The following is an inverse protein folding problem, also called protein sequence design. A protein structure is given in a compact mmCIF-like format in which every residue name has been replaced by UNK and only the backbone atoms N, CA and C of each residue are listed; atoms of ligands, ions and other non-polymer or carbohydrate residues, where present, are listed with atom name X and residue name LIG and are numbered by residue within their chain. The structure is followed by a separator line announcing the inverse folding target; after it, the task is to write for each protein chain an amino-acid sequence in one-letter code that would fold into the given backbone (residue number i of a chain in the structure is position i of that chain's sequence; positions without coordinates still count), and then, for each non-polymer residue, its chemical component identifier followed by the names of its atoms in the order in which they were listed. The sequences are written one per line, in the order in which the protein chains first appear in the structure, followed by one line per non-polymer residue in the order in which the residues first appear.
data_IF_561373080439
#
_entry.id   IF_561373080439
#
_cell.length_a   1.000
_cell.length_b   1.000
_cell.length_c   1.000
_cell.angle_alpha   90.00
_cell.angle_beta   90.00
_cell.angle_gamma   90.00
#
_symmetry.space_group_name_H-M   'P 1'
#
loop_
_entity.id
_entity.type
_entity.pdbx_description
1 polymer ?
#
# COMPACT_ATOMS: atom_id res chain seq x y z
N UNK A 1 23.39 -8.20 -37.99
CA UNK A 1 22.74 -7.51 -36.64
C UNK A 1 21.21 -8.50 -36.75
N UNK A 2 21.45 -8.98 -35.78
CA UNK A 2 20.17 -9.91 -35.02
C UNK A 2 19.06 -8.96 -34.29
N UNK A 3 18.24 -8.47 -35.31
CA UNK A 3 16.95 -7.52 -34.45
C UNK A 3 16.15 -8.99 -33.51
N UNK A 4 16.97 -8.79 -32.14
CA UNK A 4 16.55 -9.43 -30.85
C UNK A 4 15.27 -8.70 -30.84
N UNK A 5 13.77 -9.23 -30.85
CA UNK A 5 12.45 -8.52 -30.61
C UNK A 5 12.68 -8.82 -28.91
N UNK A 6 12.96 -7.71 -28.16
CA UNK A 6 13.49 -8.07 -26.74
C UNK A 6 11.80 -8.36 -26.10
N UNK A 7 11.41 -9.74 -25.85
CA UNK A 7 10.32 -9.91 -25.44
C UNK A 7 10.02 -8.70 -23.44
N UNK A 8 8.90 -8.54 -23.88
CA UNK A 8 8.34 -7.65 -22.96
C UNK A 8 8.53 -8.96 -21.41
N UNK A 9 9.44 -8.36 -20.29
CA UNK A 9 8.99 -9.88 -19.36
C UNK A 9 7.49 -10.12 -18.91
N UNK A 10 7.45 -11.25 -18.69
CA UNK A 10 5.83 -11.56 -17.94
C UNK A 10 6.35 -12.10 -16.53
N UNK A 11 5.33 -11.89 -15.73
CA UNK A 11 5.49 -12.34 -13.98
C UNK A 11 4.29 -12.71 -14.40
N UNK A 12 4.57 -14.67 -13.88
CA UNK A 12 3.47 -15.31 -13.34
C UNK A 12 3.27 -15.71 -11.95
N UNK A 13 2.10 -15.05 -11.63
CA UNK A 13 1.31 -15.39 -9.84
C UNK A 13 2.05 -16.71 -9.70
N UNK A 14 2.36 -17.29 -9.24
CA UNK A 14 2.75 -18.41 -8.23
C UNK A 14 2.03 -18.98 -7.03
N UNK A 15 1.14 -18.10 -6.41
CA UNK A 15 0.34 -18.25 -5.32
C UNK A 15 -0.11 -16.17 -4.76
N UNK A 16 -1.00 -16.49 -4.24
CA UNK A 16 -1.97 -15.30 -3.60
C UNK A 16 -1.48 -15.23 -2.44
N UNK A 17 -0.94 -14.73 -2.42
CA UNK A 17 -0.41 -14.64 -0.68
C UNK A 17 -0.88 -13.09 -0.13
N UNK A 18 -0.86 -12.02 -1.04
CA UNK A 18 -1.27 -11.00 -0.87
C UNK A 18 -2.49 -10.41 -1.44
N UNK A 19 -3.42 -10.36 -0.80
CA UNK A 19 -4.68 -9.87 -1.72
C UNK A 19 -5.03 -8.34 -1.19
N UNK A 20 -4.43 -7.38 -2.24
CA UNK A 20 -4.57 -5.77 -1.76
C UNK A 20 -6.03 -5.14 -2.16
N UNK A 21 -6.59 -4.10 -1.44
CA UNK A 21 -8.51 -4.26 -2.06
C UNK A 21 -8.13 -2.43 -2.15
N UNK A 22 -8.51 -2.07 -3.27
CA UNK A 22 -8.88 -0.88 -3.16
C UNK A 22 -10.07 -0.54 -3.01
N UNK A 23 -10.07 0.09 -1.52
CA UNK A 23 -11.63 0.46 -0.85
C UNK A 23 -11.99 1.90 -1.79
N UNK A 24 -11.12 2.89 -2.34
CA UNK A 24 -11.79 4.06 -2.81
C UNK A 24 -10.68 4.59 -3.81
N UNK A 25 -11.03 4.58 -4.99
CA UNK A 25 -10.23 5.21 -6.25
C UNK A 25 -9.85 6.93 -6.16
N UNK A 26 -11.42 7.40 -5.07
CA UNK A 26 -10.82 9.23 -5.24
C UNK A 26 -11.09 9.52 -3.91
N UNK A 27 -11.78 9.22 -2.85
CA UNK A 27 -11.40 9.74 -1.56
C UNK A 27 -10.58 9.69 -1.04
N UNK A 28 -9.66 10.82 -0.80
CA UNK A 28 -8.44 11.50 0.17
C UNK A 28 -8.92 12.82 0.69
N UNK A 29 -8.30 12.84 1.78
CA UNK A 29 -8.18 14.08 2.58
C UNK A 29 -6.89 14.96 1.98
N UNK A 30 -6.02 14.39 1.17
CA UNK A 30 -4.72 14.88 1.10
C UNK A 30 -4.48 14.76 -0.43
N UNK A 31 -3.73 16.03 -0.77
CA UNK A 31 -2.96 15.85 -2.00
C UNK A 31 -1.59 15.28 -2.42
N UNK A 32 -0.82 14.56 -1.99
CA UNK A 32 0.12 14.46 -1.91
C UNK A 32 1.15 15.09 -3.16
N UNK A 33 2.52 15.90 -3.63
CA UNK A 33 2.80 15.94 -4.86
C UNK A 33 2.91 14.48 -5.16
N UNK A 34 3.37 13.60 -4.54
CA UNK A 34 4.20 12.24 -5.16
C UNK A 34 3.10 11.27 -5.02
N UNK A 35 1.59 11.25 -5.33
CA UNK A 35 0.59 11.00 -4.97
C UNK A 35 1.23 9.66 -6.69
N UNK A 36 0.34 8.66 -6.62
CA UNK A 36 0.82 8.38 -8.06
C UNK A 36 -0.86 8.37 -8.40
N UNK A 37 -2.20 8.32 -7.86
CA UNK A 37 -3.56 8.41 -8.09
C UNK A 37 -2.96 10.03 -8.62
N UNK A 38 -3.85 10.42 -9.82
CA UNK A 38 -4.01 11.58 -10.94
C UNK A 38 -5.07 12.18 -9.96
N UNK A 39 -4.87 13.25 -9.50
CA UNK A 39 -6.54 14.27 -9.30
C UNK A 39 -6.11 15.88 -10.08
N UNK A 40 -7.75 16.05 -10.45
CA UNK A 40 -8.72 15.34 -10.27
C UNK A 40 -9.31 14.15 -10.99
N UNK A 41 -10.13 13.05 -10.59
CA UNK A 41 -10.10 12.08 -11.71
C UNK A 41 -11.34 12.37 -12.68
N UNK A 42 -11.55 11.49 -13.47
CA UNK A 42 -12.49 11.56 -14.26
C UNK A 42 -13.97 11.50 -13.44
N UNK A 43 -14.94 12.06 -14.19
CA UNK A 43 -16.62 12.11 -13.32
C UNK A 43 -17.24 11.09 -13.10
N UNK A 44 -16.71 9.65 -13.84
CA UNK A 44 -17.30 8.33 -14.16
C UNK A 44 -16.22 7.46 -12.77
N UNK A 45 -15.73 8.14 -12.02
CA UNK A 45 -15.55 7.22 -11.14
C UNK A 45 -16.17 6.76 -10.10
N UNK A 46 -16.57 5.59 -9.54
CA UNK A 46 -16.99 4.79 -8.56
C UNK A 46 -15.90 5.44 -7.26
N UNK A 47 -16.72 6.06 -6.30
CA UNK A 47 -16.49 6.33 -5.02
C UNK A 47 -16.23 5.56 -4.12
N UNK A 48 -16.83 4.43 -4.18
CA UNK A 48 -16.27 2.98 -3.17
C UNK A 48 -16.22 1.72 -3.80
N UNK A 49 -15.67 0.88 -3.48
CA UNK A 49 -16.20 -0.71 -3.72
C UNK A 49 -17.03 -1.01 -2.77
N UNK A 50 -17.93 -2.04 -3.19
CA UNK A 50 -19.35 -2.42 -2.79
C UNK A 50 -18.85 -3.46 -1.67
N UNK A 51 -19.40 -3.48 -0.52
CA UNK A 51 -19.14 -4.56 0.34
C UNK A 51 -19.44 -6.38 -0.30
N UNK A 52 -19.87 -6.29 -1.34
CA UNK A 52 -20.80 -7.22 -2.00
C UNK A 52 -19.55 -7.86 -2.50
N UNK A 53 -19.29 -6.91 -3.75
CA UNK A 53 -17.69 -7.27 -4.47
C UNK A 53 -16.60 -8.00 -3.99
N UNK A 54 -16.31 -6.79 -2.78
CA UNK A 54 -15.52 -7.80 -1.38
C UNK A 54 -15.90 -8.63 -0.79
N UNK A 55 -17.03 -9.24 -0.25
CA UNK A 55 -17.12 -10.01 0.03
C UNK A 55 -17.32 -11.29 -0.91
N UNK A 56 -17.76 -11.49 -2.03
CA UNK A 56 -17.32 -12.11 -3.03
C UNK A 56 -15.66 -12.36 -3.72
N UNK A 57 -15.21 -11.42 -3.86
CA UNK A 57 -13.79 -11.54 -3.74
C UNK A 57 -12.72 -12.50 -2.71
N UNK A 58 -13.40 -12.34 -1.67
CA UNK A 58 -12.56 -13.12 -0.41
C UNK A 58 -13.29 -14.93 -0.59
N UNK A 59 -14.52 -14.90 -0.90
CA UNK A 59 -14.81 -16.25 -1.42
C UNK A 59 -14.38 -16.90 -2.17
N UNK A 60 -14.02 -16.10 -3.24
CA UNK A 60 -13.37 -17.09 -4.51
C UNK A 60 -12.17 -16.63 -4.25
N UNK A 61 -11.18 -16.30 -3.42
CA UNK A 61 -10.00 -16.94 -2.92
C UNK A 61 -9.88 -17.80 -2.01
N UNK A 62 -10.91 -18.47 -1.27
CA UNK A 62 -10.65 -19.57 -0.28
C UNK A 62 -9.66 -20.55 -0.85
N UNK A 63 -9.72 -20.81 -2.03
CA UNK A 63 -8.58 -21.73 -2.30
C UNK A 63 -7.08 -21.50 -2.09
N UNK A 64 -6.84 -20.41 -2.03
CA UNK A 64 -5.73 -19.43 -2.21
C UNK A 64 -5.04 -19.34 -0.90
N UNK A 65 -3.57 -19.17 -0.88
CA UNK A 65 -2.96 -19.42 0.37
C UNK A 65 -2.92 -17.62 0.87
N UNK A 66 -3.64 -16.48 0.95
CA UNK A 66 -3.95 -15.68 2.02
C UNK A 66 -3.31 -15.28 3.24
N UNK A 67 -1.99 -14.75 3.33
CA UNK A 67 -1.59 -14.42 4.64
C UNK A 67 -1.87 -13.25 4.86
N UNK A 68 -2.12 -12.23 3.76
CA UNK A 68 -2.29 -10.80 4.48
C UNK A 68 -3.21 -9.83 3.49
N UNK A 69 -4.03 -9.55 3.88
CA UNK A 69 -5.33 -8.33 3.10
C UNK A 69 -4.79 -6.92 3.39
N UNK A 70 -4.18 -6.28 2.37
CA UNK A 70 -4.02 -5.31 2.52
C UNK A 70 -5.13 -4.03 2.22
N UNK A 71 -5.81 -3.33 3.13
CA UNK A 71 -6.18 -2.23 2.48
C UNK A 71 -5.82 -0.43 2.00
N UNK A 72 -6.36 -0.25 1.00
CA UNK A 72 -5.58 0.49 0.30
C UNK A 72 -6.59 1.36 -0.61
N UNK A 73 -6.19 2.35 -1.77
CA UNK A 73 -6.67 2.90 -2.01
C UNK A 73 -6.13 4.57 -1.99
N UNK A 74 -7.69 5.75 -2.38
CA UNK A 74 -6.77 6.59 -1.92
C UNK A 74 -6.61 7.38 -0.19
N UNK A 75 -7.64 7.19 0.35
CA UNK A 75 -7.73 7.03 1.95
C UNK A 75 -8.32 6.13 2.36
N UNK A 76 -8.11 4.19 2.51
CA UNK A 76 -9.13 3.26 2.72
C UNK A 76 -10.23 3.89 3.76
N UNK A 77 -9.52 4.60 4.95
CA UNK A 77 -10.19 4.96 6.16
C UNK A 77 -11.88 5.92 6.23
N UNK A 78 -11.75 6.18 4.70
CA UNK A 78 -13.10 7.22 4.40
C UNK A 78 -14.03 6.69 3.67
N UNK A 79 -13.90 4.57 3.81
CA UNK A 79 -15.02 3.67 3.30
C UNK A 79 -15.65 4.40 4.21
N UNK A 80 -17.83 3.98 3.69
CA UNK A 80 -18.38 4.21 5.27
C UNK A 80 -18.35 3.07 5.48
N UNK A 81 -18.33 1.89 5.00
CA UNK A 81 -18.07 0.56 5.60
C UNK A 81 -16.90 -0.24 6.20
N UNK A 82 -15.83 0.64 6.20
CA UNK A 82 -14.82 0.72 6.78
C UNK A 82 -14.56 -0.58 8.33
N UNK A 83 -15.61 -0.38 9.05
CA UNK A 83 -15.62 -0.98 10.16
C UNK A 83 -15.70 -2.45 9.41
N UNK A 84 -16.79 -2.87 8.97
CA UNK A 84 -17.53 -3.70 8.72
C UNK A 84 -16.43 -4.93 7.23
N UNK A 85 -15.84 -4.07 5.98
CA UNK A 85 -14.54 -4.42 5.71
C UNK A 85 -12.98 -5.09 6.79
N UNK A 86 -13.41 -4.70 7.29
CA UNK A 86 -12.06 -4.77 8.15
C UNK A 86 -12.33 -6.04 9.15
N UNK A 87 -13.65 -6.06 9.63
CA UNK A 87 -13.88 -7.22 10.50
C UNK A 87 -14.44 -8.72 9.66
N UNK A 88 -14.75 -8.50 8.41
CA UNK A 88 -14.64 -9.19 7.18
C UNK A 88 -13.42 -9.74 6.60
N UNK A 89 -12.21 -8.81 6.53
CA UNK A 89 -10.97 -9.48 6.44
C UNK A 89 -10.37 -10.11 7.54
N UNK A 90 -10.46 -9.96 8.80
CA UNK A 90 -9.76 -10.21 10.18
C UNK A 90 -10.28 -11.66 10.08
N UNK A 91 -11.62 -12.26 9.46
CA UNK A 91 -12.06 -13.52 9.37
C UNK A 91 -11.05 -14.40 9.03
N UNK A 92 -10.38 -14.09 7.62
CA UNK A 92 -9.60 -14.69 6.63
C UNK A 92 -8.35 -14.59 6.91
N UNK A 93 -7.78 -13.42 7.57
CA UNK A 93 -6.09 -13.11 7.74
C UNK A 93 -5.68 -12.09 8.26
N UNK A 94 -4.58 -11.75 8.38
CA UNK A 94 -3.70 -10.11 9.12
C UNK A 94 -4.39 -9.12 7.95
N UNK A 95 -4.82 -8.15 8.26
CA UNK A 95 -5.06 -7.12 7.68
C UNK A 95 -3.91 -5.81 8.00
N UNK A 96 -3.34 -5.51 6.44
CA UNK A 96 -2.49 -4.34 6.93
C UNK A 96 -3.14 -3.25 6.35
N UNK A 97 -3.34 -1.69 6.97
CA UNK A 97 -3.74 -0.68 6.38
C UNK A 97 -3.33 0.04 6.20
N UNK A 98 -3.18 0.80 5.09
CA UNK A 98 -2.43 1.90 4.42
C UNK A 98 -3.18 3.56 4.50
N UNK A 99 -2.26 4.14 5.53
CA UNK A 99 -3.30 5.60 5.91
C UNK A 99 -2.19 6.43 5.97
N UNK A 100 -3.11 7.66 5.53
CA UNK A 100 -2.20 8.87 5.89
C UNK A 100 -2.48 9.63 7.14
N UNK A 101 -2.88 8.62 8.35
CA UNK A 101 -3.49 8.36 9.75
C UNK A 101 -4.60 9.87 10.16
N UNK A 102 -4.61 10.63 8.98
CA UNK A 102 -5.84 11.40 9.71
C UNK A 102 -7.12 11.46 10.53
N UNK A 103 -7.41 10.30 10.15
CA UNK A 103 -8.81 9.65 10.52
C UNK A 103 -8.25 8.68 12.42
N UNK A 104 -6.97 8.77 12.23
CA UNK A 104 -6.56 7.89 13.48
C UNK A 104 -6.46 8.48 14.75
N UNK A 105 -7.36 8.33 15.26
CA UNK A 105 -7.95 9.12 16.96
C UNK A 105 -7.79 7.85 18.37
N UNK A 106 -7.69 8.54 19.01
CA UNK A 106 -7.99 7.19 20.34
C UNK A 106 -9.16 6.38 20.48
N UNK A 107 -10.61 7.15 20.41
CA UNK A 107 -11.08 6.70 19.68
C UNK A 107 -11.72 5.72 18.77
N UNK A 108 -11.04 5.66 17.93
CA UNK A 108 -10.87 5.40 16.35
C UNK A 108 -9.69 3.75 16.88
N UNK A 109 -8.46 3.93 17.34
CA UNK A 109 -7.78 3.32 18.13
C UNK A 109 -8.28 2.06 18.88
N UNK A 110 -9.10 2.66 20.53
CA UNK A 110 -9.58 1.45 21.09
C UNK A 110 -10.15 0.77 20.37
N UNK A 111 -11.49 1.13 19.47
CA UNK A 111 -12.38 0.52 18.67
C UNK A 111 -11.91 -0.75 17.64
N UNK A 112 -10.39 -0.18 17.15
CA UNK A 112 -9.76 -0.83 16.62
C UNK A 112 -8.86 -2.28 17.06
N UNK A 113 -8.68 -1.87 18.62
CA UNK A 113 -8.11 -2.93 19.56
C UNK A 113 -8.75 -4.01 19.88
N UNK A 114 -10.10 -3.53 19.96
CA UNK A 114 -11.32 -4.70 20.20
C UNK A 114 -11.61 -5.19 19.39
N UNK A 115 -11.59 -5.07 17.99
CA UNK A 115 -11.79 -5.68 16.63
C UNK A 115 -10.58 -6.94 16.75
N UNK A 116 -9.52 -6.45 17.02
CA UNK A 116 -8.15 -7.18 16.63
C UNK A 116 -8.31 -8.15 17.85
N UNK A 117 -8.70 -7.79 19.33
CA UNK A 117 -9.10 -8.56 20.20
C UNK A 117 -9.34 -9.63 20.15
N UNK A 118 -10.97 -9.75 19.32
CA UNK A 118 -11.63 -10.58 18.86
C UNK A 118 -11.67 -11.28 17.84
N UNK A 119 -10.30 -11.23 17.27
CA UNK A 119 -9.82 -12.19 16.21
C UNK A 119 -8.38 -12.91 16.35
N UNK A 120 -8.54 -14.14 15.46
CA UNK A 120 -7.08 -14.79 15.93
C UNK A 120 -6.16 -13.88 14.68
N UNK A 121 -6.51 -12.92 13.83
CA UNK A 121 -5.53 -12.31 13.28
C UNK A 121 -5.18 -10.25 13.63
N UNK A 122 -4.17 -9.91 13.01
CA UNK A 122 -3.92 -8.90 13.47
C UNK A 122 -4.02 -7.90 12.58
N UNK A 123 -4.11 -6.74 12.81
CA UNK A 123 -4.18 -5.32 12.42
C UNK A 123 -2.67 -4.37 12.50
N UNK A 124 -1.97 -4.50 11.27
CA UNK A 124 -1.00 -3.74 10.90
C UNK A 124 -1.38 -2.68 10.00
N UNK A 125 -0.28 -1.17 11.19
CA UNK A 125 -0.61 -0.21 10.45
C UNK A 125 0.94 0.40 9.36
N UNK A 126 0.64 0.48 8.23
CA UNK A 126 1.33 1.51 7.59
C UNK A 126 1.18 2.98 7.48
N UNK A 127 1.49 3.65 8.31
CA UNK A 127 1.05 5.38 7.87
C UNK A 127 2.08 5.99 7.23
N UNK A 128 1.42 6.74 6.48
CA UNK A 128 2.51 7.29 5.02
C UNK A 128 3.06 8.63 6.04
N UNK A 129 3.98 9.02 5.84
CA UNK A 129 5.33 10.48 6.47
C UNK A 129 6.40 10.13 5.83
N UNK A 130 6.78 11.38 5.16
CA UNK A 130 7.39 11.98 3.98
C UNK A 130 8.80 12.55 4.53
N UNK A 131 8.76 13.34 5.34
CA UNK A 131 9.85 13.82 6.19
C UNK A 131 9.87 14.14 7.77
N UNK A 132 10.89 14.15 8.55
CA UNK A 132 11.09 14.37 9.87
C UNK A 132 10.37 15.94 10.23
N UNK A 133 11.15 16.44 9.29
CA UNK A 133 11.23 18.12 9.28
C UNK A 133 9.41 18.27 9.43
N UNK A 134 8.66 19.00 9.90
CA UNK A 134 7.40 19.69 9.66
C UNK A 134 7.16 20.36 8.17
N UNK A 135 7.92 21.03 8.28
CA UNK A 135 7.56 22.23 6.94
C UNK A 135 7.65 21.41 5.94
N UNK A 136 9.02 20.50 5.67
CA UNK A 136 9.32 19.51 4.60
C UNK A 136 8.32 18.43 4.44
N UNK A 137 7.59 17.84 5.32
CA UNK A 137 6.38 17.05 5.70
C UNK A 137 5.10 17.75 4.55
N UNK A 138 4.50 18.61 4.98
CA UNK A 138 3.81 19.73 4.84
C UNK A 138 3.88 19.74 3.80
N UNK A 139 4.63 20.40 3.01
CA UNK A 139 4.71 20.65 1.44
C UNK A 139 4.99 19.80 0.59
N UNK A 140 5.08 18.37 1.00
CA UNK A 140 4.95 17.05 -0.10
C UNK A 140 3.09 16.59 0.41
N UNK A 141 2.49 16.73 1.36
CA UNK A 141 1.58 16.23 1.63
C UNK A 141 0.34 16.72 2.27
N UNK A 142 0.54 18.43 2.86
CA UNK A 142 -0.28 19.94 2.76
C UNK A 142 -0.32 19.82 4.50
N UNK A 143 -1.03 21.01 4.15
CA UNK A 143 -0.60 21.98 5.95
C UNK A 143 -1.11 20.52 6.93
N UNK A 144 -0.73 20.52 7.96
CA UNK A 144 -1.27 20.06 9.24
C UNK A 144 -0.85 18.35 9.49
N UNK A 145 -0.43 17.48 8.23
CA UNK A 145 -0.73 16.17 7.78
C UNK A 145 0.81 15.64 8.86
N UNK A 146 1.83 16.44 8.87
CA UNK A 146 2.85 16.39 9.80
C UNK A 146 2.41 15.67 11.38
N UNK A 147 1.59 17.20 11.79
CA UNK A 147 1.03 17.10 13.26
C UNK A 147 -0.21 15.64 13.44
N UNK A 148 -1.14 15.64 12.63
CA UNK A 148 -2.39 14.50 12.52
C UNK A 148 -1.23 12.77 12.31
N UNK A 149 -0.10 12.33 11.75
CA UNK A 149 0.60 11.69 11.51
C UNK A 149 1.29 11.48 12.92
N UNK A 150 1.95 12.40 13.28
CA UNK A 150 2.59 11.97 15.07
C UNK A 150 1.85 11.61 15.61
N UNK A 151 0.42 12.32 15.76
CA UNK A 151 -0.78 12.54 16.76
C UNK A 151 -0.81 10.16 16.28
N UNK A 152 -1.31 9.98 15.36
CA UNK A 152 -1.78 8.90 15.25
C UNK A 152 -0.72 7.50 15.49
N UNK A 153 0.93 8.41 15.64
CA UNK A 153 2.04 6.81 15.90
C UNK A 153 1.69 7.07 17.32
N UNK A 154 1.65 8.06 17.97
CA UNK A 154 1.36 8.23 19.89
C UNK A 154 0.19 7.43 20.00
N UNK A 155 -0.76 7.66 19.11
CA UNK A 155 -1.93 7.26 18.96
C UNK A 155 -2.37 5.67 19.32
N UNK A 156 -1.78 5.24 18.57
CA UNK A 156 -1.82 3.20 18.20
C UNK A 156 -0.36 3.14 19.08
N UNK A 157 0.68 3.45 19.14
CA UNK A 157 1.46 3.18 20.49
C UNK A 157 1.01 3.11 21.77
N UNK A 158 0.28 3.59 22.36
CA UNK A 158 -0.83 4.10 23.34
C UNK A 158 -1.42 2.70 23.77
N UNK A 159 -2.17 2.04 22.24
CA UNK A 159 -3.03 0.73 22.42
C UNK A 159 -2.07 -0.37 22.19
N UNK A 160 -0.77 -0.49 21.92
CA UNK A 160 -0.10 -1.46 22.10
C UNK A 160 0.17 -2.17 20.28
N UNK A 161 -0.40 -0.97 19.43
CA UNK A 161 -0.28 -1.46 17.86
C UNK A 161 1.36 -0.55 17.87
N UNK A 162 2.11 -1.43 17.03
CA UNK A 162 3.41 -0.84 15.86
C UNK A 162 3.21 -0.65 14.56
N UNK A 163 3.15 1.05 14.32
CA UNK A 163 3.16 1.30 12.84
C UNK A 163 4.44 1.19 12.68
N UNK A 164 4.11 0.60 11.07
CA UNK A 164 5.10 1.03 10.07
C UNK A 164 5.21 2.21 9.39
N UNK A 165 5.87 3.21 9.49
CA UNK A 165 6.36 4.59 8.71
C UNK A 165 6.39 4.25 7.41
N UNK A 166 5.87 4.17 6.28
CA UNK A 166 5.92 4.02 5.00
C UNK A 166 6.37 5.87 4.39
N UNK A 167 7.83 5.90 4.12
CA UNK A 167 8.10 7.04 4.26
C UNK A 167 8.88 7.27 2.11
N UNK A 168 7.94 8.34 1.51
CA UNK A 168 8.63 8.75 0.20
C UNK A 168 9.74 9.36 0.47
N UNK A 169 11.04 9.19 0.12
CA UNK A 169 12.29 10.04 0.21
C UNK A 169 12.27 10.73 -1.34
N UNK A 170 11.44 12.21 -1.00
CA UNK A 170 10.79 12.87 -2.10
C UNK A 170 12.54 13.72 -2.41
N UNK A 171 13.05 14.00 -0.97
CA UNK A 171 14.64 15.05 -1.34
C UNK A 171 15.70 14.48 -1.45
N UNK A 172 15.35 13.31 -1.48
CA UNK A 172 16.77 12.44 -1.59
C UNK A 172 17.65 12.46 -0.35
N UNK A 173 16.94 12.76 0.85
CA UNK A 173 17.68 12.41 2.17
C UNK A 173 18.75 10.77 2.54
N UNK A 174 19.57 11.17 3.10
CA UNK A 174 20.42 9.72 3.62
C UNK A 174 19.13 9.01 4.28
N UNK A 175 19.01 7.60 3.69
CA UNK A 175 18.37 6.85 4.21
C UNK A 175 18.46 6.80 5.73
N UNK A 176 20.20 6.77 6.55
CA UNK A 176 20.12 6.40 7.73
C UNK A 176 19.52 7.84 8.38
N UNK A 177 20.05 8.68 8.15
CA UNK A 177 19.33 10.27 8.74
C UNK A 177 17.40 10.16 9.11
N UNK A 178 17.11 9.90 7.85
CA UNK A 178 15.65 9.49 8.02
C UNK A 178 15.18 8.85 9.12
N UNK A 179 16.11 7.69 9.29
CA UNK A 179 15.56 6.34 10.56
C UNK A 179 16.01 7.05 11.56
N UNK A 180 17.23 7.59 11.17
CA UNK A 180 17.83 7.89 13.27
C UNK A 180 16.80 9.07 13.23
N UNK A 181 16.19 10.08 12.67
CA UNK A 181 15.05 10.90 12.80
C UNK A 181 14.00 10.81 13.64
N UNK A 182 13.38 9.75 12.84
CA UNK A 182 11.78 9.49 12.94
C UNK A 182 12.36 7.57 14.42
N UNK A 183 12.98 7.63 14.26
CA UNK A 183 13.31 6.82 15.66
C UNK A 183 13.35 7.67 16.99
N UNK A 184 13.66 8.97 16.67
CA UNK A 184 13.73 10.17 17.90
C UNK A 184 12.29 10.46 18.17
N UNK A 185 11.88 10.68 16.84
CA UNK A 185 10.10 10.86 16.66
C UNK A 185 8.97 9.94 17.34
N UNK A 186 9.49 8.73 16.88
CA UNK A 186 8.71 7.43 17.89
C UNK A 186 8.97 7.20 19.18
N UNK A 187 10.14 7.38 20.08
CA UNK A 187 10.66 7.30 21.31
C UNK A 187 9.71 8.56 21.98
N UNK A 188 9.73 9.87 21.48
CA UNK A 188 9.13 10.88 21.70
C UNK A 188 7.84 10.88 22.09
N UNK A 189 6.97 10.06 20.94
CA UNK A 189 5.62 9.30 20.85
C UNK A 189 5.60 8.21 21.56
N UNK A 190 6.29 7.46 22.51
CA UNK A 190 5.90 6.74 23.26
C UNK A 190 5.95 5.26 22.49
N UNK A 191 6.23 5.46 21.23
CA UNK A 191 6.65 4.07 20.55
C UNK A 191 8.37 3.78 20.29
N UNK A 192 8.84 2.67 20.62
CA UNK A 192 10.02 2.13 20.39
C UNK A 192 10.37 1.60 18.99
N UNK A 193 10.79 2.37 18.12
CA UNK A 193 10.53 1.68 16.84
C UNK A 193 11.72 1.26 16.22
N UNK A 194 12.18 0.09 15.57
CA UNK A 194 13.56 -0.74 14.92
C UNK A 194 13.38 -0.45 13.63
N UNK A 195 14.58 -0.98 12.83
CA UNK A 195 14.47 -0.61 11.39
C UNK A 195 13.31 -1.22 10.47
N UNK A 196 13.10 -2.31 10.94
CA UNK A 196 11.83 -3.31 10.34
C UNK A 196 10.13 -1.94 10.22
N UNK A 197 10.00 -1.19 11.40
CA UNK A 197 9.10 -0.37 11.48
C UNK A 197 8.91 0.79 10.59
N UNK A 198 10.05 0.85 9.40
CA UNK A 198 10.01 1.81 8.34
C UNK A 198 10.53 1.48 7.19
N UNK A 199 9.80 1.90 6.28
CA UNK A 199 9.47 1.32 4.92
C UNK A 199 10.37 2.69 3.92
N UNK A 200 11.47 3.06 3.32
CA UNK A 200 11.72 3.93 2.83
C UNK A 200 11.61 3.49 1.04
N UNK A 201 10.77 4.35 0.42
CA UNK A 201 10.48 4.47 -1.11
C UNK A 201 11.16 5.20 -1.97
N UNK A 202 12.02 5.52 -3.01
CA UNK A 202 12.34 6.25 -3.88
C UNK A 202 11.01 6.96 -4.57
N UNK A 203 10.91 8.29 -4.68
CA UNK A 203 10.55 8.68 -5.42
C UNK A 203 10.35 8.66 -6.51
N UNK A 204 8.88 7.91 -7.12
CA UNK A 204 8.85 7.85 -8.72
C UNK A 204 8.57 8.76 -9.36
N UNK A 205 8.79 9.74 -10.67
CA UNK A 205 8.81 10.41 -11.27
C UNK A 205 7.56 10.34 -12.32
N UNK A 206 6.21 10.18 -12.26
CA UNK A 206 5.41 10.03 -13.38
C UNK A 206 5.63 10.21 -14.74
N UNK A 207 6.51 11.50 -14.77
CA UNK A 207 6.95 12.13 -15.67
C UNK A 207 8.09 11.47 -16.42
N UNK A 208 9.01 10.57 -15.93
CA UNK A 208 10.20 9.89 -16.28
C UNK A 208 9.58 9.16 -17.67
N UNK A 209 10.18 8.99 -18.90
CA UNK A 209 10.49 7.38 -19.58
C UNK A 209 10.64 6.34 -18.74
N UNK A 210 9.85 5.28 -19.74
CA UNK A 210 10.61 3.89 -18.78
C UNK A 210 12.17 3.64 -19.61
N UNK A 211 12.36 3.25 -18.26
CA UNK A 211 14.13 2.53 -19.07
C UNK A 211 14.35 1.88 -19.48
N UNK A 212 15.29 1.76 -20.50
CA UNK A 212 15.84 -0.09 -21.33
C UNK A 212 15.19 -0.92 -20.35
N UNK A 213 14.33 -1.78 -20.55
CA UNK A 213 14.46 -2.88 -20.28
C UNK A 213 15.25 -4.22 -20.09
N UNK A 214 16.09 -4.16 -21.24
CA UNK A 214 16.84 -5.33 -21.31
C UNK A 214 17.96 -5.59 -20.45
N UNK A 215 18.33 -4.74 -19.12
CA UNK A 215 18.89 -4.80 -18.42
C UNK A 215 18.43 -5.49 -16.61
N UNK A 216 16.78 -5.33 -17.30
CA UNK A 216 16.18 -5.67 -16.19
C UNK A 216 16.35 -7.18 -14.93
N UNK A 217 16.45 -7.12 -13.90
CA UNK A 217 16.29 -8.09 -12.87
C UNK A 217 14.74 -8.65 -11.99
N UNK A 218 13.72 -8.31 -13.43
CA UNK A 218 12.35 -8.70 -12.87
C UNK A 218 12.21 -9.77 -11.62
N UNK A 219 12.88 -10.59 -11.49
CA UNK A 219 12.60 -11.90 -10.61
C UNK A 219 13.23 -11.25 -9.09
N UNK A 220 13.38 -10.19 -9.09
CA UNK A 220 13.04 -9.84 -7.81
C UNK A 220 11.86 -9.05 -7.35
N UNK A 221 11.15 -9.06 -8.05
CA UNK A 221 9.91 -8.38 -8.62
C UNK A 221 8.62 -9.29 -7.15
N UNK A 222 7.95 -8.89 -6.51
CA UNK A 222 7.13 -9.52 -5.43
C UNK A 222 5.98 -9.50 -6.33
N UNK A 223 5.72 -9.48 -7.71
CA UNK A 223 4.56 -9.34 -8.46
C UNK A 223 3.79 -11.05 -8.72
N UNK A 224 4.93 -12.02 -8.00
CA UNK A 224 4.64 -13.39 -8.17
C UNK A 224 3.24 -13.62 -7.02
N UNK A 225 3.20 -12.84 -6.13
CA UNK A 225 2.71 -13.12 -4.65
C UNK A 225 1.44 -12.29 -4.58
N UNK A 226 0.99 -11.36 -5.25
CA UNK A 226 -0.42 -10.69 -4.88
C UNK A 226 -1.08 -10.01 -6.20
N UNK A 227 -2.26 -9.47 -5.84
CA UNK A 227 -2.86 -8.91 -7.12
C UNK A 227 -3.79 -7.81 -5.97
N UNK A 228 -4.38 -6.88 -6.82
CA UNK A 228 -5.10 -5.96 -6.55
C UNK A 228 -6.50 -5.92 -6.76
N UNK A 229 -7.97 -5.86 -6.30
CA UNK A 229 -9.17 -5.45 -6.42
C UNK A 229 -9.46 -4.46 -6.33
N UNK A 230 -10.44 -3.97 -7.32
CA UNK A 230 -10.77 -2.66 -7.37
C UNK A 230 -11.83 -2.62 -7.49
N UNK A 231 -12.65 -1.56 -7.65
CA UNK A 231 -13.87 -1.65 -8.46
C UNK A 231 -14.60 -1.88 -9.90
N UNK A 232 -13.01 -1.62 -10.12
CA UNK A 232 -13.43 -2.29 -11.26
C UNK A 232 -12.61 -3.52 -11.83
N UNK A 233 -12.42 -4.39 -11.13
CA UNK A 233 -11.96 -6.00 -11.47
C UNK A 233 -10.70 -5.70 -10.94
N UNK A 234 -9.86 -6.84 -11.34
CA UNK A 234 -8.48 -7.41 -10.77
C UNK A 234 -7.31 -6.80 -11.75
N UNK A 235 -6.43 -6.63 -10.95
CA UNK A 235 -4.98 -6.00 -11.50
C UNK A 235 -3.53 -6.40 -10.80
N UNK A 236 -3.24 -6.20 -11.71
CA UNK A 236 -1.46 -7.23 -11.09
C UNK A 236 -0.47 -6.23 -10.13
N UNK A 237 -0.81 -5.38 -10.00
CA UNK A 237 -0.45 -4.65 -8.33
C UNK A 237 -0.98 -3.41 -8.42
N UNK A 238 -1.30 -2.79 -7.26
CA UNK A 238 -1.54 -0.94 -6.55
C UNK A 238 -0.93 -0.01 -7.66
N UNK A 239 0.27 0.01 -7.82
CA UNK A 239 0.59 0.98 -9.06
C UNK A 239 -0.25 0.99 -10.21
N UNK A 240 -0.82 -0.52 -10.99
CA UNK A 240 -1.37 -0.64 -11.68
C UNK A 240 -2.45 -0.76 -11.63
N UNK A 241 -3.33 0.15 -10.80
CA UNK A 241 -4.89 -0.09 -10.19
C UNK A 241 -5.84 0.53 -11.24
N UNK A 242 -6.39 0.22 -12.12
CA UNK A 242 -7.45 0.79 -12.86
C UNK A 242 -6.24 1.23 -14.01
N UNK A 243 -5.39 0.99 -14.73
CA UNK A 243 -4.48 1.08 -15.95
C UNK A 243 -4.52 -0.16 -16.92
N UNK A 244 -4.90 -0.37 -17.54
CA UNK A 244 -5.29 -1.28 -19.05
C UNK A 244 -4.34 -2.40 -18.66
N UNK A 245 -2.92 -1.77 -18.76
CA UNK A 245 -1.87 -2.71 -18.76
C UNK A 245 -1.17 -3.75 -17.83
N UNK A 246 -2.19 -3.18 -16.40
CA UNK A 246 -2.22 -3.98 -15.33
C UNK A 246 -3.19 -5.39 -15.26
N UNK A 247 -4.50 -5.24 -16.46
CA UNK A 247 -5.74 -5.47 -15.60
C UNK A 247 -5.70 -7.21 -15.90
N UNK A 248 -5.75 -7.62 -14.56
CA UNK A 248 -5.75 -9.17 -15.06
C UNK A 248 -7.23 -9.84 -15.54
N UNK A 249 -7.93 -9.48 -14.62
CA UNK A 249 -10.04 -9.88 -14.97
C UNK A 249 -11.31 -8.77 -14.35
N UNK A 250 -12.02 -9.44 -14.09
CA UNK A 250 -13.40 -8.70 -13.51
C UNK A 250 -13.30 -9.04 -12.11
N UNK A 251 -13.13 -10.56 -12.12
CA UNK A 251 -13.09 -11.25 -10.90
C UNK A 251 -12.00 -12.24 -10.47
N UNK A 252 -12.16 -12.88 -9.16
CA UNK A 252 -11.28 -14.24 -8.46
C UNK A 252 -11.61 -15.41 -9.07
N UNK A 253 -12.98 -15.76 -9.94
CA UNK A 253 -13.56 -16.74 -10.46
C UNK A 253 -12.71 -17.22 -12.12
N UNK A 254 -12.23 -16.04 -12.56
CA UNK A 254 -11.54 -16.19 -14.23
C UNK A 254 -10.85 -14.94 -14.17
N UNK A 255 -9.36 -14.88 -13.38
CA UNK A 255 -8.28 -14.08 -13.79
C UNK A 255 -6.93 -14.61 -14.40
N UNK A 256 -6.64 -13.37 -14.81
CA UNK A 256 -5.03 -14.05 -15.60
C UNK A 256 -3.93 -14.12 -14.25
N UNK A 257 -3.35 -14.90 -14.54
CA UNK A 257 -2.50 -14.93 -13.51
C UNK A 257 -0.90 -14.71 -13.73
N UNK A 258 -1.06 -14.19 -15.47
CA UNK A 258 0.32 -13.72 -15.24
C UNK A 258 0.00 -12.38 -16.08
N UNK A 259 0.86 -10.93 -16.54
CA UNK A 259 1.07 -10.06 -16.60
C UNK A 259 2.84 -9.77 -16.99
N UNK A 260 2.53 -8.65 -18.04
CA UNK A 260 3.73 -8.02 -18.66
C UNK A 260 4.19 -6.88 -17.53
N UNK A 261 5.55 -6.61 -17.58
CA UNK A 261 6.08 -5.33 -16.34
C UNK A 261 7.01 -4.53 -17.45
N UNK A 262 5.73 -3.47 -18.39
CA UNK A 262 6.37 -2.59 -19.17
C UNK A 262 5.75 -1.09 -19.16
N UNK A 263 5.95 -0.62 -17.53
CA UNK A 263 5.28 0.80 -17.17
C UNK A 263 6.83 1.31 -16.51
N UNK A 264 7.06 2.46 -16.18
CA UNK A 264 8.10 3.54 -15.44
C UNK A 264 7.86 3.12 -13.95
N UNK A 265 6.77 2.30 -13.40
CA UNK A 265 6.61 1.97 -12.36
C UNK A 265 7.32 0.82 -12.01
N UNK A 266 7.19 -0.72 -13.02
CA UNK A 266 7.93 -1.29 -12.87
C UNK A 266 9.55 -1.11 -13.15
N UNK A 267 9.95 -0.44 -13.51
CA UNK A 267 11.37 -0.18 -13.44
C UNK A 267 11.74 0.77 -12.09
N UNK A 268 10.88 1.70 -11.37
CA UNK A 268 11.48 2.07 -10.37
C UNK A 268 11.52 1.04 -9.31
N UNK A 269 10.36 0.28 -9.04
CA UNK A 269 10.25 -1.14 -8.26
C UNK A 269 11.43 -1.98 -8.47
N UNK A 270 12.38 -2.19 -9.39
CA UNK A 270 13.32 -3.40 -9.96
C UNK A 270 14.78 -2.07 -9.61
N UNK A 271 14.68 -0.74 -9.39
CA UNK A 271 15.71 -0.10 -8.94
C UNK A 271 15.92 0.24 -7.55
N UNK A 272 14.94 0.40 -6.68
CA UNK A 272 14.06 -0.09 -4.93
C UNK A 272 15.06 -0.72 -4.85
N UNK A 273 15.20 -2.01 -5.56
CA UNK A 273 15.87 -3.45 -4.64
C UNK A 273 14.88 -3.47 -3.28
N UNK A 274 13.81 -2.87 -3.07
CA UNK A 274 13.00 -2.87 -1.75
C UNK A 274 11.92 -2.98 -2.29
N UNK A 275 10.96 -4.29 -1.33
CA UNK A 275 9.50 -4.77 -1.71
C UNK A 275 8.55 -3.24 -1.91
N UNK A 276 8.12 -3.16 -2.69
CA UNK A 276 7.25 -1.97 -3.08
C UNK A 276 5.95 -2.06 -1.93
N UNK A 277 5.53 -0.93 -1.75
CA UNK A 277 4.74 -0.70 -0.49
C UNK A 277 5.63 -1.31 0.76
N UNK A 278 6.37 -1.49 1.00
CA UNK A 278 7.35 -2.40 2.07
C UNK A 278 6.56 -3.67 2.46
N UNK A 279 6.42 -4.11 1.34
CA UNK A 279 5.91 -5.39 2.21
C UNK A 279 6.65 -6.38 2.24
N UNK A 280 7.05 -6.70 3.57
CA UNK A 280 7.85 -7.65 3.67
C UNK A 280 7.40 -8.95 3.96
N UNK A 281 7.04 -9.65 2.96
CA UNK A 281 6.65 -11.48 3.36
C UNK A 281 7.16 -12.23 3.91
N UNK A 282 8.34 -11.69 4.33
CA UNK A 282 9.05 -12.40 5.50
C UNK A 282 8.94 -11.70 7.02
N UNK A 283 7.98 -11.10 7.46
CA UNK A 283 7.34 -10.29 8.65
C UNK A 283 6.66 -11.69 9.78
N UNK A 284 6.15 -12.62 9.04
CA UNK A 284 5.76 -13.82 9.51
C UNK A 284 6.14 -15.15 9.55
N UNK A 285 7.26 -15.37 9.90
CA UNK A 285 8.11 -16.46 9.91
C UNK A 285 8.32 -16.20 11.64
#
# INVERSE_FOLDING_TARGET
MKNSILQTPICQLKSLNNLFIELTEKNCNQHCKHCYIDFPLSKNVKDFISLDTIREAINDTKSESIECIYLTGAEPMTHPDFNSILRMCLKRSNVCIFTNGTFINEKKVRFLKRVEDESSFEIIFKLSIDHYDEVKNDDIRGRGSYRQTVHAIKSLAKYGFNPILCITNYYNENKKTLIDEFKKICMKNGYEANENNFTINLYHDKNKKTDDISEWNWKSLDCEYGRILTSKGIYSCPFLANDHRGRCGSDFKDFARHNTLETSFCSTCIKNKEKLFGINFQLFE
#
